data_IF_111367723728
#
_entry.id   IF_111367723728
#
_cell.length_a   1.000
_cell.length_b   1.000
_cell.length_c   1.000
_cell.angle_alpha   90.00
_cell.angle_beta   90.00
_cell.angle_gamma   90.00
#
_symmetry.space_group_name_H-M   'P 1'
#
loop_
_entity.id
_entity.type
_entity.pdbx_description
1 polymer ?
#
# COMPACT_ATOMS: atom_id res chain seq x y z
N UNK A 1 5.70 8.15 -0.37
CA UNK A 1 5.77 8.54 -2.00
C UNK A 1 6.41 9.86 -2.22
N UNK A 2 6.99 9.51 -3.14
CA UNK A 2 7.48 10.84 -3.61
C UNK A 2 6.26 11.47 -4.66
N UNK A 3 6.31 12.95 -5.14
CA UNK A 3 6.05 13.53 -6.08
C UNK A 3 5.80 12.63 -7.40
N UNK A 4 4.41 12.29 -8.28
CA UNK A 4 4.48 11.30 -9.18
C UNK A 4 4.84 9.76 -9.27
N UNK A 5 5.17 9.66 -8.05
CA UNK A 5 5.34 7.83 -7.43
C UNK A 5 3.73 7.43 -8.00
N UNK A 6 3.12 6.44 -8.49
CA UNK A 6 2.16 5.33 -8.88
C UNK A 6 1.15 6.37 -9.45
N UNK A 7 1.56 7.84 -9.89
CA UNK A 7 1.10 8.53 -11.25
C UNK A 7 0.14 9.41 -10.08
N UNK A 8 0.34 9.46 -8.73
CA UNK A 8 -0.10 10.61 -7.91
C UNK A 8 0.19 12.00 -8.08
N UNK A 9 -0.77 13.23 -8.12
CA UNK A 9 -0.22 14.52 -8.29
C UNK A 9 0.81 14.82 -7.04
N UNK A 10 0.71 14.36 -6.21
CA UNK A 10 1.00 14.73 -4.87
C UNK A 10 2.12 13.88 -3.86
N UNK A 11 3.15 14.15 -3.34
CA UNK A 11 3.69 13.10 -2.56
C UNK A 11 2.27 12.73 -1.12
N UNK A 12 2.91 10.99 -1.58
CA UNK A 12 1.49 10.65 -1.00
C UNK A 12 1.89 9.28 0.22
N UNK A 13 0.66 8.81 0.76
CA UNK A 13 1.71 7.68 1.45
C UNK A 13 0.07 6.05 1.50
N UNK A 14 0.89 5.24 1.17
CA UNK A 14 0.25 3.90 2.10
C UNK A 14 -0.15 4.01 3.45
N UNK A 15 -1.62 4.29 3.65
CA UNK A 15 -1.69 3.84 5.03
C UNK A 15 -1.88 2.23 5.03
N UNK A 16 -0.99 1.65 6.02
CA UNK A 16 -0.89 0.17 5.66
C UNK A 16 -1.71 -0.26 6.76
N UNK A 17 -2.12 0.43 7.84
CA UNK A 17 -3.11 0.09 8.95
C UNK A 17 -4.64 -0.40 8.75
N UNK A 18 -4.82 0.69 7.59
CA UNK A 18 -6.52 0.50 6.90
C UNK A 18 -5.96 -0.14 5.42
N UNK A 19 -6.36 -1.55 6.22
CA UNK A 19 -6.59 -2.49 4.86
C UNK A 19 -8.09 -2.88 4.87
N UNK A 20 -8.74 -3.20 3.31
CA UNK A 20 -10.05 -3.81 3.30
C UNK A 20 -9.99 -4.71 1.74
N UNK A 21 -10.97 -5.81 2.39
CA UNK A 21 -11.65 -6.77 0.91
C UNK A 21 -12.25 -6.08 0.65
N UNK A 22 -11.92 -5.75 -0.94
CA UNK A 22 -13.01 -5.10 -1.77
C UNK A 22 -13.27 -6.39 -3.37
N UNK A 23 -14.29 -6.33 -3.85
CA UNK A 23 -15.06 -6.86 -4.72
C UNK A 23 -14.23 -6.68 -5.74
N UNK A 24 -13.58 -7.70 -6.93
CA UNK A 24 -12.83 -6.88 -7.91
C UNK A 24 -13.69 -6.27 -9.49
N UNK A 25 -15.15 -6.28 -9.70
CA UNK A 25 -16.04 -5.63 -10.12
C UNK A 25 -16.09 -3.83 -9.69
N UNK A 26 -15.79 -3.54 -8.13
CA UNK A 26 -15.82 -2.19 -7.71
C UNK A 26 -14.16 -1.26 -8.26
N UNK A 27 -13.05 -1.81 -8.80
CA UNK A 27 -12.40 -1.41 -9.30
C UNK A 27 -12.44 -0.95 -10.96
N UNK A 28 -12.53 0.13 -11.02
CA UNK A 28 -12.33 1.18 -12.71
C UNK A 28 -11.00 0.85 -13.10
N UNK A 29 -10.48 2.01 -14.07
CA UNK A 29 -8.92 2.09 -14.67
C UNK A 29 -8.53 1.97 -14.15
N UNK A 30 -7.30 1.46 -13.83
CA UNK A 30 -5.92 1.47 -13.05
C UNK A 30 -5.13 2.82 -13.76
N UNK A 31 -4.92 3.59 -12.93
CA UNK A 31 -4.14 4.65 -13.23
C UNK A 31 -3.05 4.99 -12.63
N UNK A 32 -2.02 3.61 -12.42
CA UNK A 32 -0.46 3.86 -12.51
C UNK A 32 0.05 2.67 -11.81
N UNK A 33 1.15 2.59 -11.26
CA UNK A 33 2.06 1.24 -11.02
C UNK A 33 3.34 1.73 -9.74
N UNK A 34 3.40 1.33 -9.15
CA UNK A 34 4.34 1.53 -7.84
C UNK A 34 5.95 0.34 -8.39
N UNK A 35 7.05 0.43 -7.95
CA UNK A 35 8.09 -0.30 -8.13
C UNK A 35 7.59 -1.63 -7.00
N UNK A 36 8.67 -2.73 -8.06
CA UNK A 36 8.89 -3.88 -7.10
C UNK A 36 9.12 -3.21 -5.76
N UNK A 37 10.49 -2.62 -5.23
CA UNK A 37 10.54 -2.28 -4.08
C UNK A 37 9.89 -1.70 -3.03
N UNK A 38 8.65 -0.62 -3.80
CA UNK A 38 7.97 -0.16 -3.08
C UNK A 38 6.92 -1.00 -2.25
N UNK A 39 6.11 -2.13 -3.45
CA UNK A 39 5.26 -3.04 -2.93
C UNK A 39 6.24 -4.23 -1.69
N UNK A 40 7.26 -4.41 -2.00
CA UNK A 40 8.06 -5.00 -0.46
C UNK A 40 7.83 -3.98 0.58
N UNK A 41 8.00 -3.11 0.35
CA UNK A 41 8.16 -1.90 1.38
C UNK A 41 6.56 -1.90 2.41
N UNK A 42 5.51 -1.75 1.42
CA UNK A 42 4.17 -1.83 1.73
C UNK A 42 3.74 -3.27 2.30
N UNK A 43 4.14 -4.44 1.59
CA UNK A 43 4.15 -5.48 2.55
C UNK A 43 4.75 -5.59 3.80
N UNK A 44 6.51 -5.25 3.77
CA UNK A 44 6.42 -5.12 5.19
C UNK A 44 5.93 -4.82 6.48
N UNK A 45 4.95 -3.48 5.95
CA UNK A 45 4.63 -2.38 6.99
C UNK A 45 2.99 -3.14 7.21
N UNK A 46 2.62 -4.27 6.09
CA UNK A 46 1.36 -4.69 6.82
C UNK A 46 1.53 -5.63 7.74
N UNK A 47 2.89 -6.44 7.47
CA UNK A 47 3.08 -7.76 8.53
C UNK A 47 3.29 -7.41 9.86
N UNK A 48 4.22 -5.80 9.98
CA UNK A 48 3.82 -5.11 11.38
C UNK A 48 2.61 -5.23 11.88
N UNK A 49 1.91 -4.90 11.52
CA UNK A 49 -0.10 -4.07 11.77
C UNK A 49 -0.02 -5.95 11.98
N UNK A 50 -0.55 -6.56 11.44
CA UNK A 50 -0.88 -8.32 10.93
C UNK A 50 -0.15 -9.21 12.31
N UNK A 51 1.03 -9.18 12.23
CA UNK A 51 1.53 -10.37 12.68
C UNK A 51 1.36 -10.19 14.31
N UNK A 52 1.22 -10.79 15.01
CA UNK A 52 1.42 -10.77 16.55
C UNK A 52 2.85 -10.53 17.33
N UNK A 53 3.04 -9.56 17.59
CA UNK A 53 3.99 -8.76 18.79
C UNK A 53 4.41 -9.71 20.11
N UNK A 54 5.66 -10.72 20.03
CA UNK A 54 5.73 -10.46 21.33
C UNK A 54 6.04 -9.66 21.88
N UNK A 55 5.26 -9.99 23.44
CA UNK A 55 5.44 -8.82 23.88
C UNK A 55 6.51 -9.23 25.16
N UNK A 56 7.33 -8.33 25.12
CA UNK A 56 8.43 -9.26 25.79
C UNK A 56 8.27 -9.22 27.41
#
# INVERSE_FOLDING_TARGET
>A
MNEGEGNLPESSVVNVSQVFTVDKRLLTESIGRLSQEKIKLIIQGIKLVIEPQELE
#
